data_IF_912162799360
#
_entry.id   IF_912162799360
#
_cell.length_a   1.000
_cell.length_b   1.000
_cell.length_c   1.000
_cell.angle_alpha   90.00
_cell.angle_beta   90.00
_cell.angle_gamma   90.00
#
_symmetry.space_group_name_H-M   'P 1'
#
loop_
_entity.id
_entity.type
_entity.pdbx_description
1 polymer ?
#
# COMPACT_ATOMS: atom_id res chain seq x y z
N UNK A 1 -17.82 -11.93 -27.13
CA UNK A 1 -16.20 -12.40 -26.58
C UNK A 1 -16.21 -12.04 -26.86
N UNK A 2 -16.00 -10.36 -27.20
CA UNK A 2 -14.85 -9.22 -26.54
C UNK A 2 -15.16 -8.14 -25.59
N UNK A 3 -16.13 -8.62 -24.78
CA UNK A 3 -16.32 -7.76 -23.84
C UNK A 3 -15.61 -8.14 -22.89
N UNK A 4 -14.92 -9.46 -22.38
CA UNK A 4 -14.09 -9.69 -21.37
C UNK A 4 -12.78 -8.96 -21.43
N UNK A 5 -12.38 -9.37 -23.22
CA UNK A 5 -10.74 -8.81 -23.42
C UNK A 5 -10.72 -7.22 -23.30
N UNK A 6 -11.60 -6.34 -23.70
CA UNK A 6 -11.81 -4.86 -23.11
C UNK A 6 -11.09 -4.64 -21.83
N UNK A 7 -12.18 -5.25 -20.96
CA UNK A 7 -12.03 -5.15 -19.64
C UNK A 7 -10.40 -5.70 -19.07
N UNK A 8 -9.78 -6.05 -20.12
CA UNK A 8 -8.21 -6.29 -19.55
C UNK A 8 -7.50 -5.75 -20.07
N UNK A 9 -7.94 -4.78 -21.16
CA UNK A 9 -6.95 -3.57 -21.91
C UNK A 9 -6.76 -1.90 -21.17
N UNK A 10 -8.25 -2.11 -20.52
CA UNK A 10 -8.67 -0.49 -20.00
C UNK A 10 -7.01 -0.23 -18.84
N UNK A 11 -5.94 0.08 -19.28
CA UNK A 11 -5.34 0.83 -18.54
C UNK A 11 -5.22 2.21 -18.00
N UNK A 12 -6.84 2.66 -17.50
CA UNK A 12 -7.22 3.71 -17.50
C UNK A 12 -7.87 3.02 -16.02
N UNK A 13 -8.59 1.98 -15.67
CA UNK A 13 -8.99 1.60 -14.92
C UNK A 13 -8.30 1.58 -13.21
N UNK A 14 -8.59 2.67 -12.19
CA UNK A 14 -8.07 2.97 -11.03
C UNK A 14 -8.33 1.76 -10.00
N UNK A 15 -7.55 0.99 -9.66
CA UNK A 15 -8.05 -0.23 -8.52
C UNK A 15 -8.50 1.00 -7.24
N UNK A 16 -9.80 1.01 -6.93
CA UNK A 16 -10.74 1.16 -5.98
C UNK A 16 -9.50 1.76 -4.35
N UNK A 17 -9.72 2.17 -3.55
CA UNK A 17 -9.03 2.68 -2.00
C UNK A 17 -9.32 1.48 -1.20
N UNK A 18 -8.52 0.82 -0.50
CA UNK A 18 -8.38 -0.19 0.29
C UNK A 18 -8.14 -1.76 -0.58
N UNK A 19 -8.55 -1.48 -1.93
CA UNK A 19 -8.42 -3.38 -2.59
C UNK A 19 -6.70 -3.60 -2.98
N UNK A 20 -6.91 -4.71 -3.02
CA UNK A 20 -5.85 -5.58 -2.81
C UNK A 20 -5.28 -5.82 -4.65
N UNK A 21 -3.99 -5.16 -4.71
CA UNK A 21 -3.33 -4.88 -6.07
C UNK A 21 -2.52 -6.29 -6.38
N UNK A 22 -1.92 -6.34 -5.28
CA UNK A 22 -0.79 -7.84 -5.45
C UNK A 22 -0.02 -8.12 -4.26
N UNK A 23 0.61 -9.18 -4.05
CA UNK A 23 1.61 -9.28 -2.62
C UNK A 23 3.16 -9.31 -2.79
N UNK A 24 3.60 -9.17 -2.14
CA UNK A 24 5.21 -9.20 -1.93
C UNK A 24 5.40 -10.16 -1.59
N UNK A 25 6.81 -11.03 -1.71
CA UNK A 25 6.78 -12.01 -1.35
C UNK A 25 6.01 -13.37 -0.38
N UNK A 26 5.04 -13.17 -1.45
CA UNK A 26 4.01 -14.58 -1.17
C UNK A 26 2.51 -13.62 -0.29
N UNK A 27 3.61 -13.04 0.56
CA UNK A 27 2.72 -12.85 2.06
C UNK A 27 2.23 -11.19 2.39
N UNK A 28 2.45 -10.33 1.75
CA UNK A 28 2.45 -9.05 2.43
C UNK A 28 1.51 -7.81 1.15
N UNK A 29 0.27 -7.45 1.33
CA UNK A 29 -0.61 -7.13 0.46
C UNK A 29 -0.18 -5.63 0.10
N UNK A 30 -0.41 -5.33 -0.91
CA UNK A 30 -0.37 -3.90 -1.41
C UNK A 30 -1.34 -3.61 -2.06
N UNK A 31 -2.09 -2.35 -0.79
CA UNK A 31 -3.18 -2.10 -1.39
C UNK A 31 -3.63 -1.03 -1.73
N UNK A 32 -3.98 -0.33 -2.62
CA UNK A 32 -4.64 0.41 -3.55
C UNK A 32 -4.88 1.73 -2.33
N UNK A 33 -3.99 3.05 -2.82
CA UNK A 33 -4.48 4.23 -2.27
C UNK A 33 -5.45 4.77 -3.15
N UNK A 34 -6.30 4.56 -3.87
CA UNK A 34 -7.22 5.30 -4.81
C UNK A 34 -6.15 5.85 -5.87
N UNK A 35 -5.78 7.00 -5.41
CA UNK A 35 -4.91 7.90 -6.84
C UNK A 35 -3.56 8.51 -5.42
N UNK A 36 -2.56 9.23 -6.37
CA UNK A 36 -1.82 9.79 -6.09
C UNK A 36 -1.96 11.27 -5.53
N UNK A 37 -2.96 11.46 -5.09
CA UNK A 37 -3.05 12.85 -4.19
C UNK A 37 -3.70 12.32 -3.56
N UNK A 38 -4.34 11.50 -3.48
CA UNK A 38 -5.35 10.55 -2.15
C UNK A 38 -4.45 10.49 -0.74
N UNK A 39 -4.94 10.85 0.30
CA UNK A 39 -4.71 10.79 1.65
C UNK A 39 -5.92 10.22 2.83
N UNK A 40 -6.59 8.93 3.13
CA UNK A 40 -7.22 8.50 4.23
C UNK A 40 -7.57 9.47 5.35
N UNK A 41 -6.40 10.01 5.86
CA UNK A 41 -6.59 10.32 7.03
C UNK A 41 -6.70 9.27 7.77
N UNK A 42 -6.99 7.52 7.97
CA UNK A 42 -6.83 6.64 8.36
C UNK A 42 -5.42 5.99 8.84
N UNK A 43 -5.52 5.39 10.06
CA UNK A 43 -3.73 4.68 10.45
C UNK A 43 -4.10 3.53 10.14
N UNK A 44 -3.25 2.82 10.12
CA UNK A 44 -2.92 1.67 9.61
C UNK A 44 -1.68 1.01 10.95
N UNK A 45 -2.47 -0.05 11.47
CA UNK A 45 -2.07 -0.61 12.94
C UNK A 45 -1.65 -2.62 12.64
N UNK A 46 -0.36 -2.74 13.19
CA UNK A 46 -0.16 -4.45 12.91
C UNK A 46 0.19 -4.41 14.21
N UNK A 47 -0.40 -5.76 14.67
CA UNK A 47 0.19 -6.17 16.30
C UNK A 47 0.16 -4.66 17.50
N UNK A 48 -0.64 -3.88 17.51
CA UNK A 48 -0.28 -2.34 17.80
C UNK A 48 0.57 -1.66 17.87
N UNK A 49 1.64 -1.98 16.73
CA UNK A 49 2.44 -0.69 16.20
C UNK A 49 2.06 0.13 14.78
N UNK A 50 1.66 0.89 15.00
CA UNK A 50 1.52 2.25 13.71
C UNK A 50 2.51 2.18 13.00
N UNK A 51 1.85 1.05 11.59
CA UNK A 51 2.68 1.20 10.17
C UNK A 51 2.69 2.42 9.57
N UNK A 52 1.68 3.54 9.44
CA UNK A 52 1.61 4.77 8.70
C UNK A 52 0.11 5.19 7.93
N UNK A 53 -0.36 6.07 7.48
CA UNK A 53 -1.66 6.47 7.12
C UNK A 53 -1.67 5.33 5.84
N UNK A 54 -3.04 4.57 5.84
CA UNK A 54 -3.53 3.74 4.96
C UNK A 54 -3.66 4.74 3.40
N UNK A 55 -2.98 4.22 2.10
CA UNK A 55 -1.93 3.32 1.99
C UNK A 55 -0.97 3.72 1.25
N UNK A 56 -0.17 5.03 2.37
CA UNK A 56 1.07 5.60 1.60
C UNK A 56 1.85 4.36 1.39
N UNK A 57 3.27 5.06 0.68
CA UNK A 57 4.43 4.63 0.66
C UNK A 57 5.44 3.84 1.75
N UNK A 58 5.29 5.04 3.15
CA UNK A 58 5.78 5.25 4.16
C UNK A 58 4.73 3.74 4.70
N UNK A 59 3.77 3.80 5.36
CA UNK A 59 2.88 2.71 5.34
C UNK A 59 3.35 1.27 4.81
N UNK A 60 3.35 1.40 3.22
CA UNK A 60 3.80 -0.14 3.22
C UNK A 60 5.19 -0.28 3.28
N UNK A 61 5.98 0.75 3.21
CA UNK A 61 7.72 0.19 3.54
C UNK A 61 7.64 -0.94 5.02
N UNK A 62 6.99 0.30 6.01
CA UNK A 62 7.24 -0.04 7.20
C UNK A 62 6.52 -1.31 7.33
N UNK A 63 5.56 -1.54 7.16
CA UNK A 63 4.58 -2.95 7.15
C UNK A 63 5.40 -4.12 6.23
N UNK A 64 5.33 -3.79 5.46
CA UNK A 64 6.97 -5.23 4.88
C UNK A 64 7.84 -5.48 5.62
N UNK A 65 8.76 -4.11 6.33
CA UNK A 65 9.78 -4.36 6.91
C UNK A 65 9.75 -5.44 8.66
N UNK A 66 8.42 -5.03 8.80
CA UNK A 66 8.23 -5.34 10.18
C UNK A 66 7.48 -6.56 9.70
N UNK A 67 6.88 -7.38 8.65
CA UNK A 67 6.76 -8.92 8.73
C UNK A 67 7.57 -9.54 7.71
N UNK A 68 8.87 -9.02 7.48
CA UNK A 68 9.94 -9.74 6.29
C UNK A 68 10.94 -9.72 7.46
N UNK A 69 10.99 -8.57 8.17
CA UNK A 69 12.71 -8.54 8.71
C UNK A 69 12.27 -8.51 10.04
N UNK A 70 11.00 -8.68 11.40
CA UNK A 70 11.16 -7.89 12.45
C UNK A 70 11.68 -6.65 13.34
N UNK A 71 10.96 -5.52 12.03
CA UNK A 71 12.04 -4.01 12.37
C UNK A 71 10.97 -3.95 11.86
N UNK A 72 11.32 -1.84 12.51
CA UNK A 72 10.60 -0.99 12.01
C UNK A 72 11.70 0.24 11.75
N UNK A 73 11.64 1.45 11.07
CA UNK A 73 12.09 3.03 11.32
C UNK A 73 11.53 3.33 11.82
N UNK A 74 12.73 4.79 12.36
CA UNK A 74 11.64 5.45 13.26
C UNK A 74 10.42 6.21 13.06
N UNK A 75 9.62 7.10 13.26
CA UNK A 75 9.07 8.12 13.02
C UNK A 75 9.43 8.89 11.60
N UNK A 76 8.54 9.36 10.55
CA UNK A 76 9.50 10.47 9.51
C UNK A 76 8.38 10.65 9.32
N UNK A 77 8.10 12.31 8.22
CA UNK A 77 6.91 13.24 7.90
C UNK A 77 7.07 12.23 6.52
N UNK A 78 8.23 12.06 6.05
CA UNK A 78 8.37 12.00 4.36
C UNK A 78 8.88 10.54 4.02
N UNK A 79 8.60 10.11 2.45
CA UNK A 79 9.38 9.35 1.98
C UNK A 79 10.76 9.41 1.92
N UNK A 80 11.44 10.72 1.43
CA UNK A 80 12.66 11.14 1.66
C UNK A 80 13.14 11.04 2.77
N UNK A 81 12.78 11.61 3.80
CA UNK A 81 13.44 11.11 5.01
C UNK A 81 14.27 10.13 5.63
N UNK A 82 14.34 8.62 4.53
CA UNK A 82 14.26 7.17 5.15
C UNK A 82 15.60 6.96 4.32
N UNK A 83 16.35 8.21 3.95
CA UNK A 83 17.68 7.77 3.29
C UNK A 83 18.91 8.57 4.35
#
# INVERSE_FOLDING_TARGET
MNSVLNKLIDNTRKVPFNEIMGYASTNVEAYSNGNDTYTSKENSYLYGIYMGIKWQCVEYSRRWLFIRKGCVFKSIEGAADMW
#
